data_IF_917832252017
#
_entry.id   IF_917832252017
#
_cell.length_a   1.000
_cell.length_b   1.000
_cell.length_c   1.000
_cell.angle_alpha   90.00
_cell.angle_beta   90.00
_cell.angle_gamma   90.00
#
_symmetry.space_group_name_H-M   'P 1'
#
loop_
_entity.id
_entity.type
_entity.pdbx_description
1 polymer ?
#
# COMPACT_ATOMS: atom_id res chain seq x y z
N UNK A 1 -44.17 -16.67 67.92
CA UNK A 1 -43.42 -15.73 67.17
C UNK A 1 -42.34 -15.90 67.42
N UNK A 2 -41.67 -16.57 66.43
CA UNK A 2 -39.97 -16.36 66.44
C UNK A 2 -39.91 -15.19 65.70
N UNK A 3 -38.28 -14.78 66.10
CA UNK A 3 -37.46 -13.00 65.32
C UNK A 3 -36.87 -13.99 64.21
N UNK A 4 -37.40 -12.88 62.71
CA UNK A 4 -36.33 -12.41 61.71
C UNK A 4 -35.39 -12.40 61.99
N UNK A 5 -34.07 -12.83 61.66
CA UNK A 5 -32.52 -12.77 61.85
C UNK A 5 -32.22 -11.93 60.47
N UNK A 6 -32.11 -10.72 60.01
CA UNK A 6 -30.89 -10.25 59.14
C UNK A 6 -29.91 -10.64 58.92
N UNK A 7 -29.70 -11.25 57.47
CA UNK A 7 -28.46 -11.71 57.44
C UNK A 7 -27.74 -10.31 56.37
N UNK A 8 -26.61 -9.90 56.87
CA UNK A 8 -25.57 -9.29 56.57
C UNK A 8 -25.03 -9.48 55.61
N UNK A 9 -24.40 -8.44 54.36
CA UNK A 9 -23.53 -8.56 53.51
C UNK A 9 -22.62 -8.64 53.75
N UNK A 10 -21.72 -9.82 52.91
CA UNK A 10 -20.07 -9.73 52.96
C UNK A 10 -19.85 -9.07 51.79
N UNK A 11 -19.17 -7.94 51.80
CA UNK A 11 -18.52 -7.24 51.09
C UNK A 11 -16.84 -7.81 51.09
N UNK A 12 -16.73 -8.13 50.16
CA UNK A 12 -15.45 -9.12 49.49
C UNK A 12 -14.84 -8.12 48.89
N UNK A 13 -13.92 -7.77 50.13
CA UNK A 13 -12.71 -6.65 49.14
C UNK A 13 -11.75 -7.33 48.82
N UNK A 14 -12.10 -7.27 46.98
CA UNK A 14 -10.71 -7.58 46.09
C UNK A 14 -9.64 -6.62 46.40
N UNK A 15 -8.75 -6.69 47.17
CA UNK A 15 -7.36 -6.10 47.29
C UNK A 15 -6.11 -7.01 46.40
N UNK A 16 -5.48 -6.32 45.57
CA UNK A 16 -3.91 -7.17 45.64
C UNK A 16 -4.05 -8.24 43.96
N UNK A 17 -3.44 -7.02 43.20
CA UNK A 17 -3.24 -7.72 42.36
C UNK A 17 -2.33 -6.25 41.09
N UNK A 18 -2.39 -5.29 41.52
CA UNK A 18 -1.48 -3.96 40.53
C UNK A 18 0.12 -4.55 40.23
N UNK A 19 -0.01 -5.42 39.33
CA UNK A 19 1.23 -5.53 38.78
C UNK A 19 2.09 -4.44 38.10
N UNK A 20 3.05 -4.39 38.79
CA UNK A 20 4.10 -2.77 38.40
C UNK A 20 4.44 -3.50 37.28
N UNK A 21 3.91 -3.39 35.60
CA UNK A 21 4.43 -3.85 34.95
C UNK A 21 5.86 -2.32 35.00
N UNK A 22 6.80 -2.73 35.11
CA UNK A 22 7.92 -2.06 34.94
C UNK A 22 8.16 -1.86 33.25
N UNK A 23 7.14 -0.96 32.54
CA UNK A 23 7.71 -1.03 31.40
C UNK A 23 8.69 0.01 30.99
N UNK A 24 10.01 -0.51 31.12
CA UNK A 24 11.22 0.18 31.00
C UNK A 24 10.98 1.22 29.58
N UNK A 25 11.24 2.45 29.30
CA UNK A 25 10.47 3.08 28.77
C UNK A 25 11.49 2.62 27.43
N UNK A 26 11.24 2.37 26.34
CA UNK A 26 12.25 2.29 25.06
C UNK A 26 13.24 3.54 25.13
N UNK A 27 14.67 3.19 25.09
CA UNK A 27 15.69 3.84 25.00
C UNK A 27 15.01 5.00 23.86
N UNK A 28 14.65 5.88 24.27
CA UNK A 28 14.20 6.83 22.98
C UNK A 28 15.37 7.21 22.21
N UNK A 29 16.21 6.38 21.36
CA UNK A 29 17.43 6.32 20.81
C UNK A 29 16.70 8.13 19.71
N UNK A 30 17.21 9.04 19.91
CA UNK A 30 17.45 10.08 19.34
C UNK A 30 17.52 10.20 17.68
N UNK A 31 16.38 10.38 16.39
CA UNK A 31 16.73 10.14 15.69
C UNK A 31 17.97 10.74 14.96
N UNK A 32 18.98 10.15 14.53
CA UNK A 32 20.13 9.69 13.81
C UNK A 32 19.75 11.30 12.73
N UNK A 33 21.17 12.32 13.23
CA UNK A 33 20.97 13.68 12.28
C UNK A 33 21.02 12.76 10.92
N UNK A 34 19.26 13.04 10.03
CA UNK A 34 19.08 12.64 8.46
C UNK A 34 20.43 13.70 7.76
N UNK A 35 20.63 13.41 6.80
CA UNK A 35 21.98 13.90 5.64
C UNK A 35 20.65 14.83 5.15
N UNK A 36 20.56 16.01 5.19
CA UNK A 36 19.29 16.91 4.27
C UNK A 36 19.20 16.50 2.99
N UNK A 37 18.04 16.19 2.78
CA UNK A 37 18.17 15.29 1.84
C UNK A 37 17.69 16.72 0.50
N UNK A 38 18.93 16.37 -0.12
CA UNK A 38 18.04 17.51 -1.85
C UNK A 38 17.35 17.71 -2.43
N UNK A 39 16.29 18.21 -2.15
CA UNK A 39 15.00 18.41 -2.71
C UNK A 39 14.88 19.02 -4.14
N UNK A 40 15.33 17.87 -5.34
CA UNK A 40 15.20 18.39 -6.83
C UNK A 40 13.56 19.46 -6.77
N UNK A 41 14.70 20.20 -7.61
CA UNK A 41 13.60 21.91 -7.92
C UNK A 41 12.06 21.38 -8.53
N UNK A 42 10.69 21.01 -8.40
CA UNK A 42 9.71 21.23 -8.82
C UNK A 42 9.50 21.00 -10.46
N UNK A 43 9.05 20.20 -10.82
CA UNK A 43 8.74 19.96 -12.80
C UNK A 43 7.74 21.70 -12.52
N UNK A 44 8.36 22.27 -13.64
CA UNK A 44 7.54 23.44 -14.43
C UNK A 44 6.46 22.82 -14.82
N UNK A 45 5.46 23.13 -15.17
CA UNK A 45 4.60 22.86 -16.00
C UNK A 45 4.68 23.38 -17.45
N UNK A 46 4.31 22.27 -18.17
CA UNK A 46 4.72 22.59 -20.05
C UNK A 46 4.17 23.95 -20.36
N UNK A 47 4.57 24.76 -20.77
CA UNK A 47 3.69 25.96 -22.31
C UNK A 47 3.09 24.85 -22.66
N UNK A 48 3.68 23.79 -23.51
CA UNK A 48 2.71 22.94 -24.69
C UNK A 48 2.72 21.88 -24.30
N UNK A 49 1.81 21.03 -24.58
CA UNK A 49 1.86 20.17 -23.84
C UNK A 49 2.18 18.33 -25.52
N UNK A 50 2.23 19.35 -26.56
CA UNK A 50 2.74 18.57 -27.48
C UNK A 50 3.74 18.03 -27.01
N UNK A 51 5.03 18.54 -26.65
CA UNK A 51 6.51 18.60 -26.00
C UNK A 51 6.64 18.01 -24.76
N UNK A 52 5.63 17.97 -23.98
CA UNK A 52 5.30 17.69 -22.09
C UNK A 52 5.72 16.57 -22.45
N UNK A 53 6.63 16.03 -21.01
CA UNK A 53 6.29 15.09 -20.47
C UNK A 53 5.60 14.27 -19.49
N UNK A 54 5.16 13.23 -19.09
CA UNK A 54 4.59 12.68 -17.87
C UNK A 54 4.27 13.79 -16.92
N UNK A 55 5.34 13.95 -15.93
CA UNK A 55 5.66 15.09 -14.72
C UNK A 55 4.83 16.38 -15.36
N UNK A 56 5.39 16.73 -16.58
CA UNK A 56 4.93 17.93 -16.46
C UNK A 56 3.45 17.93 -17.13
N UNK A 57 2.93 17.15 -17.12
CA UNK A 57 1.21 17.07 -17.02
C UNK A 57 0.55 16.95 -16.30
N UNK A 58 1.48 16.50 -14.98
CA UNK A 58 0.70 16.19 -13.51
C UNK A 58 1.44 17.71 -12.58
N UNK A 59 2.22 18.62 -13.27
CA UNK A 59 3.00 19.22 -12.34
C UNK A 59 1.88 20.42 -11.77
N UNK A 60 0.65 20.75 -12.57
CA UNK A 60 -0.32 21.52 -12.26
C UNK A 60 -1.19 21.15 -10.71
N UNK A 61 -1.39 20.22 -10.44
CA UNK A 61 -1.80 19.29 -9.75
C UNK A 61 -2.00 19.95 -8.31
N UNK A 62 -3.04 20.58 -7.66
CA UNK A 62 -2.79 20.47 -6.34
C UNK A 62 -2.36 19.65 -5.14
N UNK A 63 -1.76 20.01 -4.03
CA UNK A 63 -1.54 19.20 -3.12
C UNK A 63 -2.60 17.78 -2.97
N UNK A 64 -1.58 16.94 -2.56
CA UNK A 64 -2.92 15.73 -1.90
C UNK A 64 -3.96 16.10 -0.91
N UNK A 65 -5.16 15.86 -1.21
CA UNK A 65 -6.43 15.71 0.07
C UNK A 65 -6.34 14.30 0.42
N UNK A 66 -5.71 13.81 1.55
CA UNK A 66 -5.84 12.65 2.43
C UNK A 66 -7.55 12.37 1.86
N UNK A 67 -8.80 12.85 2.69
CA UNK A 67 -10.08 12.56 2.29
C UNK A 67 -10.50 12.26 0.95
N UNK A 68 -9.97 12.75 0.20
CA UNK A 68 -10.27 12.36 -1.46
C UNK A 68 -9.84 10.80 -1.55
N UNK A 69 -8.33 10.54 -1.26
CA UNK A 69 -8.04 9.08 -0.99
C UNK A 69 -8.68 8.48 -0.10
N UNK A 70 -9.05 8.36 0.76
CA UNK A 70 -9.57 7.67 1.98
C UNK A 70 -11.01 7.62 1.23
N UNK A 71 -11.50 8.02 0.53
CA UNK A 71 -12.75 7.91 -0.04
C UNK A 71 -12.97 6.74 -1.83
N UNK A 72 -11.30 6.71 -2.16
CA UNK A 72 -10.87 6.18 -3.23
C UNK A 72 -11.74 4.83 -3.26
N UNK A 73 -12.72 4.53 -4.28
CA UNK A 73 -12.39 2.78 -4.53
C UNK A 73 -11.70 2.38 -5.52
N UNK A 74 -11.41 1.56 -5.02
CA UNK A 74 -9.68 0.89 -6.12
C UNK A 74 -10.22 0.54 -7.78
N UNK A 75 -11.32 -0.32 -7.40
CA UNK A 75 -12.01 -0.58 -8.86
C UNK A 75 -12.31 -0.13 -9.54
N UNK A 76 -12.26 1.67 -9.43
CA UNK A 76 -13.01 2.20 -10.44
C UNK A 76 -11.84 3.78 -10.20
N UNK A 77 -11.68 3.67 -9.07
CA UNK A 77 -10.57 5.06 -9.40
C UNK A 77 -9.37 4.97 -8.79
N UNK A 78 -8.75 3.83 -9.41
CA UNK A 78 -7.45 3.82 -9.68
C UNK A 78 -6.61 4.25 -9.89
N UNK A 79 -7.26 5.16 -10.87
CA UNK A 79 -6.21 6.24 -12.09
C UNK A 79 -5.68 7.41 -11.00
N UNK A 80 -6.68 7.95 -10.38
CA UNK A 80 -6.28 8.98 -8.72
C UNK A 80 -5.11 8.50 -8.47
N UNK A 81 -5.29 7.06 -7.80
CA UNK A 81 -4.01 6.59 -6.68
C UNK A 81 -2.83 6.56 -7.86
N UNK A 82 -2.64 6.55 -8.81
CA UNK A 82 -1.68 6.34 -9.48
C UNK A 82 -1.24 7.74 -10.29
N UNK A 83 -2.09 8.77 -10.34
CA UNK A 83 -1.99 10.68 -10.26
C UNK A 83 -1.62 11.00 -9.31
N UNK A 84 -1.54 10.41 -8.08
CA UNK A 84 -1.34 11.03 -6.61
C UNK A 84 0.39 11.13 -6.95
N UNK A 85 0.44 9.89 -7.10
CA UNK A 85 1.88 9.18 -7.20
C UNK A 85 2.89 10.03 -8.40
N UNK A 86 2.55 10.42 -9.43
CA UNK A 86 3.17 11.58 -10.17
C UNK A 86 2.67 12.46 -10.00
N UNK A 87 2.15 12.99 -9.37
CA UNK A 87 1.71 14.65 -9.01
C UNK A 87 2.94 14.77 -7.38
N UNK A 88 2.73 14.03 -6.75
CA UNK A 88 3.96 14.14 -5.57
C UNK A 88 5.47 13.90 -6.73
N UNK A 89 5.76 13.12 -7.44
CA UNK A 89 7.02 13.22 -7.79
C UNK A 89 6.74 14.51 -8.80
N UNK A 90 6.26 14.45 -9.73
CA UNK A 90 6.11 15.89 -10.22
C UNK A 90 6.55 17.31 -9.39
N UNK A 91 5.92 17.58 -8.12
CA UNK A 91 6.24 18.34 -7.19
C UNK A 91 7.21 18.15 -6.11
N UNK A 92 7.91 17.24 -5.92
CA UNK A 92 8.92 16.85 -4.92
C UNK A 92 8.49 16.97 -3.25
N UNK A 93 7.30 16.19 -3.40
CA UNK A 93 6.78 15.99 -2.32
C UNK A 93 7.00 15.22 -1.41
N UNK A 94 8.60 14.46 -1.00
CA UNK A 94 8.67 13.67 -0.05
C UNK A 94 7.83 13.30 1.28
N UNK A 95 7.24 14.40 1.64
CA UNK A 95 6.35 14.30 2.40
C UNK A 95 4.74 13.53 2.54
N UNK A 96 4.50 13.39 1.27
CA UNK A 96 3.46 12.91 0.68
C UNK A 96 3.32 11.24 0.16
N UNK A 97 4.42 10.66 -0.49
CA UNK A 97 4.82 9.67 -0.74
C UNK A 97 3.79 8.78 0.78
N UNK A 98 3.84 8.77 1.83
CA UNK A 98 2.89 7.67 3.06
C UNK A 98 1.73 7.96 2.85
N UNK A 99 0.89 9.10 1.96
CA UNK A 99 -0.58 8.99 1.73
C UNK A 99 -0.75 7.97 0.31
N UNK A 100 0.17 7.42 -0.14
CA UNK A 100 0.08 6.99 -2.00
C UNK A 100 0.87 5.78 -1.64
N UNK A 101 1.74 5.37 -0.80
CA UNK A 101 2.29 3.86 -0.76
C UNK A 101 1.95 3.70 0.56
N UNK A 102 2.03 2.45 0.62
CA UNK A 102 1.52 1.50 2.15
C UNK A 102 3.73 1.45 2.69
N UNK A 103 3.32 1.02 4.30
CA UNK A 103 4.53 2.01 4.99
C UNK A 103 5.75 0.25 4.55
N UNK A 104 5.40 -0.79 3.78
CA UNK A 104 6.11 -1.87 3.48
C UNK A 104 6.27 -1.42 1.71
N UNK A 105 5.78 -0.52 1.31
CA UNK A 105 6.33 -0.57 -0.34
C UNK A 105 7.54 -0.96 -0.99
N UNK A 106 7.06 -1.17 -2.11
CA UNK A 106 9.01 -1.24 -2.49
C UNK A 106 9.09 -1.06 -4.15
N UNK A 107 9.92 -0.85 -4.58
CA UNK A 107 10.46 -0.98 -6.07
C UNK A 107 11.22 -1.43 -6.99
N UNK A 108 10.97 -1.57 -8.08
CA UNK A 108 12.14 -2.63 -8.75
C UNK A 108 11.91 -2.78 -10.10
N UNK A 109 12.47 -3.77 -10.64
CA UNK A 109 12.32 -3.61 -12.22
C UNK A 109 10.54 -3.94 -12.66
N UNK A 110 10.24 -3.42 -13.92
CA UNK A 110 8.66 -3.67 -14.35
C UNK A 110 8.23 -5.34 -14.25
N UNK A 111 8.30 -5.92 -13.39
CA UNK A 111 8.14 -7.35 -13.55
C UNK A 111 6.95 -7.64 -12.37
N UNK A 112 5.69 -8.34 -12.62
CA UNK A 112 4.49 -8.56 -11.56
C UNK A 112 5.33 -9.31 -10.70
N UNK A 113 6.02 -10.22 -10.57
CA UNK A 113 6.86 -11.35 -9.59
C UNK A 113 7.87 -10.90 -8.91
N UNK A 114 8.36 -9.07 -8.95
CA UNK A 114 8.65 -8.29 -8.01
C UNK A 114 10.16 -8.47 -7.96
N UNK A 115 10.88 -8.80 -8.88
CA UNK A 115 12.31 -9.03 -9.04
C UNK A 115 13.25 -8.02 -8.93
N UNK A 116 13.96 -8.49 -7.92
CA UNK A 116 14.95 -7.23 -7.54
C UNK A 116 14.65 -6.10 -6.73
N UNK A 117 13.32 -6.40 -6.63
CA UNK A 117 12.69 -4.82 -5.61
C UNK A 117 13.60 -5.05 -3.50
N UNK A 118 13.19 -3.36 -3.66
CA UNK A 118 14.17 -2.80 -2.57
C UNK A 118 12.75 -2.07 -1.83
N UNK A 119 13.41 -1.93 -0.86
CA UNK A 119 12.54 -1.02 0.01
C UNK A 119 12.25 0.55 -0.53
N UNK A 120 10.72 1.26 -1.12
CA UNK A 120 10.35 2.53 -0.91
C UNK A 120 11.19 3.36 0.20
N UNK A 121 10.79 2.97 1.27
CA UNK A 121 11.47 3.57 2.81
C UNK A 121 11.76 3.29 3.23
N UNK A 122 13.64 3.25 2.45
CA UNK A 122 14.96 2.85 3.15
C UNK A 122 15.35 4.17 4.13
N UNK A 123 16.65 3.81 4.51
CA UNK A 123 17.29 5.10 5.75
C UNK A 123 17.10 6.58 4.89
N UNK A 124 16.99 6.72 3.44
CA UNK A 124 16.99 7.79 3.06
C UNK A 124 15.06 8.77 2.92
N UNK A 125 14.04 7.55 3.56
CA UNK A 125 12.32 8.05 3.35
C UNK A 125 12.07 7.77 1.97
N UNK A 126 12.66 7.40 0.87
CA UNK A 126 11.80 7.08 -0.20
C UNK A 126 12.94 8.34 -1.27
N UNK A 127 13.79 8.83 -0.65
CA UNK A 127 14.17 10.17 -2.01
C UNK A 127 15.31 9.36 -2.95
N UNK A 128 15.79 8.43 -3.08
CA UNK A 128 16.25 7.84 -3.92
C UNK A 128 15.25 6.59 -5.07
N UNK A 129 13.82 6.56 -4.43
CA UNK A 129 12.87 6.05 -5.07
C UNK A 129 12.58 7.36 -5.83
N UNK A 130 12.01 7.81 -5.43
CA UNK A 130 11.74 9.49 -5.83
C UNK A 130 12.48 9.98 -7.09
N UNK A 131 13.72 10.41 -6.85
CA UNK A 131 14.09 10.49 -8.12
C UNK A 131 14.39 9.93 -9.07
N UNK A 132 14.16 8.23 -8.99
CA UNK A 132 14.60 7.26 -10.09
C UNK A 132 13.12 7.02 -10.22
N UNK A 133 12.39 7.27 -9.76
CA UNK A 133 10.90 6.96 -10.35
C UNK A 133 10.56 8.81 -11.22
N UNK A 134 11.23 9.38 -10.82
CA UNK A 134 10.90 11.26 -11.52
C UNK A 134 11.56 10.90 -12.63
N UNK A 135 12.74 10.03 -12.58
CA UNK A 135 13.93 9.85 -14.43
C UNK A 135 12.84 9.00 -15.13
N UNK A 136 12.32 7.99 -14.54
CA UNK A 136 11.40 7.04 -15.72
C UNK A 136 10.34 7.98 -15.89
N UNK A 137 9.82 8.30 -15.22
CA UNK A 137 8.25 9.18 -15.57
C UNK A 137 8.51 10.10 -16.99
N UNK A 138 9.81 10.84 -17.12
CA UNK A 138 10.54 11.87 -17.86
C UNK A 138 10.17 11.41 -19.54
N UNK A 139 10.76 9.94 -19.20
CA UNK A 139 10.53 9.21 -20.82
C UNK A 139 9.22 8.97 -21.39
N UNK A 140 7.95 9.03 -20.51
CA UNK A 140 7.14 8.93 -21.51
C UNK A 140 6.28 10.22 -22.00
N UNK A 141 5.64 10.29 -22.84
CA UNK A 141 4.88 12.14 -23.29
C UNK A 141 3.85 11.81 -22.25
N UNK A 142 3.43 13.15 -22.17
CA UNK A 142 2.42 13.66 -21.49
C UNK A 142 1.36 12.70 -21.76
N UNK A 143 0.57 12.73 -22.92
CA UNK A 143 -0.24 11.88 -23.42
C UNK A 143 -0.32 10.08 -23.63
N UNK A 144 0.62 9.89 -22.66
CA UNK A 144 0.80 8.50 -22.43
C UNK A 144 -0.08 7.58 -22.59
N UNK A 145 -0.42 6.44 -22.83
CA UNK A 145 -1.56 5.49 -22.63
C UNK A 145 -1.47 5.19 -20.63
N UNK A 146 -2.17 5.43 -20.09
CA UNK A 146 -2.58 4.41 -18.74
C UNK A 146 -3.38 3.08 -19.44
N UNK A 147 -3.15 2.31 -18.37
CA UNK A 147 -3.94 0.63 -19.00
C UNK A 147 -3.88 0.04 -17.61
N UNK A 148 -5.19 -0.32 -17.56
CA UNK A 148 -5.89 -1.52 -16.54
C UNK A 148 -6.36 -2.60 -17.37
N UNK A 149 -6.17 -3.95 -16.71
CA UNK A 149 -7.06 -4.77 -17.20
C UNK A 149 -8.01 -4.94 -16.34
N UNK A 150 -9.21 -4.84 -17.73
CA UNK A 150 -10.94 -5.03 -17.02
C UNK A 150 -11.01 -6.34 -16.31
N UNK A 151 -11.48 -6.49 -15.36
CA UNK A 151 -11.74 -7.43 -14.35
C UNK A 151 -12.95 -7.90 -14.49
N UNK A 152 -13.31 -9.22 -14.99
CA UNK A 152 -14.49 -9.82 -14.94
C UNK A 152 -15.39 -9.49 -13.16
N UNK A 153 -16.68 -9.56 -12.86
CA UNK A 153 -17.29 -9.81 -11.87
C UNK A 153 -16.69 -10.49 -10.65
N UNK A 154 -16.28 -11.55 -10.49
CA UNK A 154 -15.66 -12.18 -9.70
C UNK A 154 -14.04 -11.48 -9.36
N UNK A 155 -13.24 -11.10 -9.65
CA UNK A 155 -11.98 -10.47 -9.74
C UNK A 155 -12.19 -8.90 -9.05
N UNK A 156 -13.67 -8.40 -9.90
CA UNK A 156 -13.85 -6.93 -9.07
C UNK A 156 -14.32 -6.98 -7.88
N UNK A 157 -14.96 -8.61 -7.17
CA UNK A 157 -14.83 -8.03 -5.86
C UNK A 157 -14.49 -8.39 -5.09
N UNK A 158 -13.23 -9.44 -5.34
CA UNK A 158 -12.10 -9.80 -4.64
C UNK A 158 -10.83 -8.46 -4.61
N UNK A 159 -11.12 -7.53 -5.45
CA UNK A 159 -10.12 -6.64 -5.51
C UNK A 159 -10.57 -5.67 -4.34
N UNK A 160 -11.62 -5.32 -4.97
CA UNK A 160 -13.16 -4.28 -4.19
C UNK A 160 -12.57 -4.36 -2.25
N UNK A 161 -12.46 -6.00 -1.77
CA UNK A 161 -12.44 -6.77 -1.16
C UNK A 161 -11.00 -6.49 -0.21
N UNK A 162 -9.95 -6.18 -0.81
CA UNK A 162 -8.55 -6.02 -0.88
C UNK A 162 -8.05 -7.74 -0.61
N UNK A 163 -8.94 -8.94 -1.38
CA UNK A 163 -8.40 -9.98 -1.26
C UNK A 163 -7.59 -10.60 -2.71
N UNK A 164 -7.42 -9.29 -3.04
CA UNK A 164 -6.65 -9.19 -4.52
C UNK A 164 -5.86 -8.01 -5.08
N UNK A 165 -4.47 -7.84 -5.46
CA UNK A 165 -4.32 -6.83 -5.80
C UNK A 165 -4.67 -6.33 -6.93
N UNK A 166 -4.60 -5.20 -7.49
CA UNK A 166 -5.17 -4.17 -8.84
C UNK A 166 -3.85 -3.87 -9.44
N UNK A 167 -3.69 -4.30 -10.61
CA UNK A 167 -2.11 -3.57 -11.56
C UNK A 167 -2.59 -2.76 -12.55
N UNK A 168 -1.76 -1.89 -12.63
CA UNK A 168 -1.65 -1.00 -13.62
C UNK A 168 -0.31 -0.37 -14.52
N UNK A 169 -0.59 0.34 -15.17
CA UNK A 169 0.69 0.36 -15.71
C UNK A 169 0.81 1.73 -17.01
N UNK A 170 1.70 2.11 -17.12
CA UNK A 170 2.24 2.96 -18.84
C UNK A 170 3.27 2.01 -19.12
N UNK A 171 2.81 2.52 -20.48
CA UNK A 171 3.78 1.46 -21.82
C UNK A 171 4.17 2.40 -22.37
N UNK A 172 5.35 2.68 -23.17
CA UNK A 172 5.66 2.96 -24.57
C UNK A 172 6.62 1.86 -25.29
N UNK A 173 6.90 2.34 -26.66
CA UNK A 173 7.84 1.48 -26.92
C UNK A 173 9.31 0.43 -26.43
N UNK A 174 9.59 1.33 -25.15
CA UNK A 174 11.06 0.94 -24.66
C UNK A 174 10.80 1.32 -23.29
N UNK A 175 9.41 1.63 -22.50
CA UNK A 175 10.03 1.52 -21.20
C UNK A 175 8.20 1.39 -20.88
N UNK A 176 8.55 1.06 -19.41
CA UNK A 176 7.47 0.61 -18.33
C UNK A 176 7.19 1.03 -17.33
N UNK A 177 6.29 1.85 -16.67
CA UNK A 177 5.76 1.62 -15.45
C UNK A 177 5.02 1.04 -14.87
N UNK A 178 4.62 -0.02 -13.60
CA UNK A 178 4.26 -0.87 -13.32
C UNK A 178 3.81 -0.19 -11.95
N UNK A 179 2.32 -0.29 -11.29
CA UNK A 179 1.78 -0.09 -9.94
C UNK A 179 1.32 -1.61 -10.01
N UNK A 180 1.55 -1.86 -8.77
CA UNK A 180 0.40 -3.08 -7.93
C UNK A 180 -0.16 -2.12 -6.94
N UNK A 181 -1.51 -1.97 -7.01
CA UNK A 181 -2.16 -1.59 -6.39
C UNK A 181 -2.86 -2.71 -5.05
N UNK A 182 -3.00 -1.88 -3.79
CA UNK A 182 -3.69 -2.83 -2.50
C UNK A 182 -4.49 -1.98 -1.66
N UNK A 183 -5.76 -2.78 -0.97
CA UNK A 183 -6.38 -2.37 -0.27
C UNK A 183 -5.69 -2.28 1.51
N UNK A 184 -4.90 -1.52 2.04
CA UNK A 184 -4.00 -1.90 3.09
C UNK A 184 -4.92 -0.72 4.07
N UNK A 185 -5.28 -1.30 5.44
CA UNK A 185 -6.18 -0.77 6.42
C UNK A 185 -7.28 -0.05 5.96
N UNK A 186 -8.22 -0.72 5.06
CA UNK A 186 -9.50 -0.49 4.67
C UNK A 186 -9.55 0.61 2.92
N UNK A 187 -8.23 1.16 3.00
CA UNK A 187 -7.77 2.31 2.00
C UNK A 187 -7.28 1.62 0.92
N UNK A 188 -7.33 2.27 -0.52
CA UNK A 188 -6.27 1.74 -1.45
C UNK A 188 -4.70 2.47 -1.40
N UNK A 189 -3.51 2.06 -1.67
CA UNK A 189 -2.42 1.79 -1.43
C UNK A 189 -1.92 1.64 -2.82
N UNK A 190 -0.39 1.95 -2.92
CA UNK A 190 0.36 1.23 -3.71
C UNK A 190 1.39 0.81 -2.86
N UNK A 191 1.81 -0.81 -3.45
CA UNK A 191 2.85 -1.68 -2.40
C UNK A 191 3.79 -1.90 -3.30
N UNK A 192 3.82 -1.74 -4.48
CA UNK A 192 4.75 -2.27 -5.74
C UNK A 192 4.99 -1.00 -6.60
N UNK A 193 5.97 -0.32 -7.20
CA UNK A 193 6.15 0.08 -8.30
C UNK A 193 7.54 -0.46 -9.21
N UNK A 194 7.03 -0.68 -10.81
CA UNK A 194 8.35 -0.83 -10.93
C UNK A 194 8.33 -0.14 -11.93
N UNK A 195 9.79 -0.37 -12.83
CA UNK A 195 10.07 0.45 -13.91
C UNK A 195 11.67 0.38 -14.21
N UNK A 196 12.09 0.56 -15.11
CA UNK A 196 13.44 0.55 -15.29
C UNK A 196 14.41 1.64 -15.04
N UNK A 197 15.45 1.64 -14.42
CA UNK A 197 16.25 2.55 -13.73
C UNK A 197 16.78 3.26 -15.06
N UNK A 198 17.26 2.87 -16.34
CA UNK A 198 17.90 3.38 -17.38
C UNK A 198 17.11 3.32 -18.35
N UNK A 199 17.41 3.75 -19.40
CA UNK A 199 16.09 3.34 -20.66
C UNK A 199 16.97 1.56 -21.08
N UNK A 200 15.82 0.69 -21.50
CA UNK A 200 16.38 -0.65 -22.09
C UNK A 200 16.93 -0.38 -23.41
N UNK A 201 17.99 -0.69 -23.58
CA UNK A 201 18.92 -0.84 -25.21
C UNK A 201 17.85 -1.59 -26.12
N UNK A 202 16.92 -2.49 -25.96
CA UNK A 202 16.33 -3.17 -26.74
C UNK A 202 14.45 -2.79 -26.15
N UNK A 203 13.61 -2.67 -27.87
CA UNK A 203 12.31 -2.19 -27.85
C UNK A 203 11.53 -3.53 -26.81
N UNK A 204 10.42 -3.00 -25.77
CA UNK A 204 10.25 -4.09 -25.10
C UNK A 204 9.17 -4.39 -26.17
N UNK A 205 9.05 -6.45 -25.68
CA UNK A 205 8.93 -6.99 -26.62
C UNK A 205 6.89 -7.06 -26.13
N UNK A 206 6.34 -6.72 -26.73
CA UNK A 206 4.63 -6.64 -26.38
C UNK A 206 3.98 -7.99 -25.88
N UNK A 207 4.65 -8.60 -26.18
CA UNK A 207 4.24 -10.53 -25.51
C UNK A 207 4.38 -10.65 -24.36
N UNK A 208 5.16 -10.16 -23.20
CA UNK A 208 5.27 -10.18 -22.31
C UNK A 208 3.90 -9.39 -21.06
N UNK A 209 2.73 -9.64 -21.99
CA UNK A 209 1.63 -9.76 -20.66
C UNK A 209 2.04 -11.01 -20.00
N UNK A 210 3.06 -10.89 -18.80
CA UNK A 210 2.45 -12.10 -17.83
C UNK A 210 1.16 -11.05 -17.15
N UNK A 211 0.28 -11.40 -17.38
CA UNK A 211 -0.72 -11.30 -16.08
C UNK A 211 -0.61 -11.67 -15.31
N UNK A 212 0.00 -10.83 -13.93
CA UNK A 212 0.43 -11.64 -12.74
C UNK A 212 -0.51 -12.24 -12.27
N UNK A 213 -0.61 -13.67 -11.66
CA UNK A 213 -1.73 -14.09 -11.38
C UNK A 213 -2.24 -13.92 -10.04
N UNK A 214 -3.30 -13.82 -10.03
CA UNK A 214 -4.30 -13.42 -8.94
C UNK A 214 -4.08 -14.27 -7.41
N UNK A 215 -3.16 -13.68 -6.99
CA UNK A 215 -2.69 -14.42 -5.87
C UNK A 215 -1.73 -15.38 -5.94
N UNK A 216 -0.49 -15.54 -4.82
CA UNK A 216 0.36 -16.73 -5.28
C UNK A 216 -0.72 -17.71 -4.77
N UNK A 217 -0.69 -19.13 -5.56
CA UNK A 217 -1.89 -20.31 -4.96
C UNK A 217 -1.60 -20.19 -3.53
N UNK A 218 -2.77 -19.96 -2.62
CA UNK A 218 -2.97 -20.81 -1.38
C UNK A 218 -1.74 -22.30 -1.45
N UNK A 219 -0.89 -22.04 -0.42
CA UNK A 219 -0.52 -23.15 -0.05
C UNK A 219 -0.87 -23.60 0.45
N UNK A 220 -1.75 -25.23 0.08
CA UNK A 220 -2.29 -25.85 1.18
C UNK A 220 -0.99 -25.85 2.44
N UNK A 221 -1.79 -25.96 3.42
CA UNK A 221 -0.52 -26.73 4.13
C UNK A 221 -0.07 -28.23 3.77
N UNK A 222 1.12 -28.55 3.98
CA UNK A 222 1.37 -30.13 3.45
C UNK A 222 0.99 -31.03 4.04
N UNK A 223 0.24 -31.88 3.23
CA UNK A 223 -1.06 -32.75 3.79
C UNK A 223 -0.17 -33.91 4.98
N UNK A 224 -0.82 -33.55 6.38
CA UNK A 224 -0.51 -34.05 7.52
C UNK A 224 -0.09 -32.43 8.61
N UNK A 225 -0.07 -31.71 7.94
CA UNK A 225 -0.29 -30.15 9.07
C UNK A 225 -1.72 -30.14 9.42
N UNK A 226 -2.34 -30.97 10.55
CA UNK A 226 -3.49 -31.14 11.28
C UNK A 226 -3.00 -30.02 11.77
N UNK A 227 -3.22 -28.49 11.78
CA UNK A 227 -3.04 -27.52 12.53
C UNK A 227 -4.55 -27.85 13.61
N UNK A 228 -4.23 -28.61 14.78
CA UNK A 228 -5.23 -29.13 15.89
C UNK A 228 -5.67 -27.16 16.40
N UNK A 229 -6.56 -26.05 15.50
CA UNK A 229 -6.61 -25.04 15.93
C UNK A 229 -7.22 -25.69 17.12
N UNK A 230 -7.16 -25.37 18.46
CA UNK A 230 -8.26 -26.33 19.51
C UNK A 230 -9.57 -24.95 19.06
N UNK A 231 -10.49 -26.21 18.83
CA UNK A 231 -11.98 -25.75 18.73
C UNK A 231 -12.47 -25.17 19.91
N UNK A 232 -12.79 -23.53 19.83
CA UNK A 232 -12.97 -23.02 21.06
C UNK A 232 -14.08 -24.11 22.00
N UNK A 233 -13.63 -24.63 23.37
CA UNK A 233 -14.67 -25.14 23.84
C UNK A 233 -16.05 -24.86 23.83
N UNK A 234 -17.28 -26.09 23.05
CA UNK A 234 -18.70 -25.74 22.56
C UNK A 234 -19.42 -25.04 24.25
N UNK A 235 -19.29 -23.80 24.65
CA UNK A 235 -20.55 -23.69 25.77
C UNK A 235 -21.89 -23.61 24.93
N UNK A 236 -21.91 -25.00 26.04
CA UNK A 236 -23.71 -25.68 25.74
C UNK A 236 -24.51 -24.36 25.60
N UNK A 237 -25.06 -24.38 25.16
CA UNK A 237 -26.17 -23.20 24.71
C UNK A 237 -27.37 -24.06 26.05
N UNK A 238 -27.67 -22.96 26.84
CA UNK A 238 -28.78 -23.16 27.63
C UNK A 238 -29.96 -23.84 26.86
N UNK A 239 -30.75 -25.03 26.96
CA UNK A 239 -31.86 -25.54 26.48
C UNK A 239 -33.13 -24.74 26.91
N UNK A 240 -33.50 -24.11 26.07
CA UNK A 240 -35.22 -23.37 26.38
C UNK A 240 -35.47 -24.75 27.44
N UNK A 241 -36.33 -24.05 28.75
CA UNK A 241 -36.88 -24.72 29.16
C UNK A 241 -38.11 -24.35 28.95
N UNK A 242 -39.45 -25.49 28.81
CA UNK A 242 -41.39 -25.24 28.68
C UNK A 242 -41.82 -24.31 29.31
#
# INVERSE_FOLDING_TARGET
>A
MPARTAAAPRIVFLSSLLLACELAAPSYESPSSRTPVRIPEPVLPAEDLSSADLLQEYAPRPPLNPRILDACELTYQQKMIAIALLSTAANDRLDELDLVLTPDATWGMPDPRRFGQRPVFADDGGAAFLAAFRQAARRFPAKSGYHTEALPGGPQAAVGSGAEPYWTYWVNERDRIYMRMVIYRGRPYIDYVGFFETVPDAPLRVLDRVVPPLAPPLRRPPPGTEETSPLPPRELMPRPVP
#
